data_IF_659073634943
#
_entry.id   IF_659073634943
#
_cell.length_a   1.000
_cell.length_b   1.000
_cell.length_c   1.000
_cell.angle_alpha   90.00
_cell.angle_beta   90.00
_cell.angle_gamma   90.00
#
_symmetry.space_group_name_H-M   'P 1'
#
loop_
_entity.id
_entity.type
_entity.pdbx_description
1 polymer ?
#
# COMPACT_ATOMS: atom_id res chain seq x y z
N UNK A 1 48.00 -19.30 3.73
CA UNK A 1 46.70 -19.27 4.48
C UNK A 1 45.58 -18.07 3.55
N UNK A 2 45.07 -18.84 3.04
CA UNK A 2 44.04 -18.45 2.45
C UNK A 2 42.61 -18.34 3.06
N UNK A 3 42.24 -17.04 2.76
CA UNK A 3 40.89 -16.12 3.32
C UNK A 3 40.08 -16.18 2.43
N UNK A 4 39.12 -16.91 2.74
CA UNK A 4 37.76 -16.83 2.27
C UNK A 4 36.94 -15.91 2.51
N UNK A 5 36.49 -14.78 1.76
CA UNK A 5 35.92 -13.46 2.63
C UNK A 5 34.59 -14.26 1.61
N UNK A 6 33.78 -14.51 2.64
CA UNK A 6 32.50 -14.96 2.24
C UNK A 6 31.33 -13.88 2.31
N UNK A 7 31.31 -13.03 1.04
CA UNK A 7 30.17 -11.99 0.68
C UNK A 7 28.62 -12.71 1.07
N UNK A 8 28.13 -12.74 2.44
CA UNK A 8 26.79 -12.80 2.62
C UNK A 8 25.86 -11.71 1.58
N UNK A 9 25.55 -12.29 0.63
CA UNK A 9 24.76 -11.64 -0.03
C UNK A 9 23.56 -11.44 1.14
N UNK A 10 22.75 -10.44 1.46
CA UNK A 10 21.50 -9.89 1.93
C UNK A 10 21.09 -10.18 0.81
N UNK A 11 20.15 -11.22 0.46
CA UNK A 11 18.57 -10.99 -0.18
C UNK A 11 17.72 -10.16 0.29
N UNK A 12 17.86 -8.61 -0.67
CA UNK A 12 16.51 -7.83 -0.13
C UNK A 12 15.55 -8.48 -0.38
N UNK A 13 14.48 -8.61 0.09
CA UNK A 13 13.61 -8.50 -0.35
C UNK A 13 12.67 -7.63 -1.31
N UNK A 14 12.96 -8.19 -2.95
CA UNK A 14 12.67 -7.08 -3.49
C UNK A 14 10.96 -6.42 -3.29
N UNK A 15 11.11 -5.01 -2.81
CA UNK A 15 10.34 -4.14 -2.16
C UNK A 15 9.28 -3.83 -3.15
N UNK A 16 7.99 -4.78 -3.14
CA UNK A 16 6.89 -4.90 -3.71
C UNK A 16 5.87 -3.45 -4.16
N UNK A 17 6.01 -2.94 -5.37
CA UNK A 17 5.89 -1.38 -5.92
C UNK A 17 4.18 -1.62 -5.22
N UNK A 18 3.74 -0.38 -4.53
CA UNK A 18 2.61 -0.64 -3.86
C UNK A 18 1.45 -0.22 -4.38
N UNK A 19 0.93 -0.02 -6.02
CA UNK A 19 -0.40 0.03 -6.72
C UNK A 19 -1.23 -0.92 -6.59
N UNK A 20 -2.35 -1.34 -7.10
CA UNK A 20 -3.07 -2.44 -6.81
C UNK A 20 -2.17 -3.52 -6.84
N UNK A 21 -1.87 -4.34 -7.36
CA UNK A 21 -0.91 -5.18 -7.28
C UNK A 21 0.06 -5.57 -5.91
N UNK A 22 0.80 -4.22 -5.65
CA UNK A 22 1.26 -3.82 -4.20
C UNK A 22 0.38 -4.27 -2.55
N UNK A 23 -0.61 -3.10 -2.76
CA UNK A 23 -1.31 -3.45 -2.07
C UNK A 23 -2.28 -5.11 -1.36
N UNK A 24 -2.44 -5.91 -2.75
CA UNK A 24 -2.95 -7.15 -2.88
C UNK A 24 -2.07 -7.46 -2.63
N UNK A 25 -0.89 -8.04 -2.93
CA UNK A 25 0.21 -8.91 -2.02
C UNK A 25 0.19 -8.37 -0.80
N UNK A 26 0.75 -7.29 -0.18
CA UNK A 26 1.21 -7.04 1.11
C UNK A 26 -0.28 -7.57 1.82
N UNK A 27 -1.76 -7.04 1.12
CA UNK A 27 -3.07 -8.03 2.32
C UNK A 27 -2.81 -9.20 2.75
N UNK A 28 -2.78 -10.49 1.49
CA UNK A 28 -2.54 -11.70 1.09
C UNK A 28 -1.36 -11.68 1.92
N UNK A 29 0.00 -11.08 1.66
CA UNK A 29 1.30 -12.02 2.73
C UNK A 29 0.47 -11.67 4.10
N UNK A 30 -0.02 -10.77 4.40
CA UNK A 30 -0.62 -10.54 5.88
C UNK A 30 -1.43 -11.34 6.63
N UNK A 31 -2.13 -11.54 6.06
CA UNK A 31 -3.36 -12.72 5.83
C UNK A 31 -2.49 -13.71 6.06
N UNK A 32 -1.68 -14.24 5.48
CA UNK A 32 -0.88 -15.50 5.87
C UNK A 32 -0.01 -15.83 7.20
N UNK A 33 0.00 -14.60 8.05
CA UNK A 33 1.01 -14.34 8.75
C UNK A 33 0.41 -14.09 10.13
N UNK A 34 -0.92 -13.66 9.83
CA UNK A 34 -1.84 -12.95 11.50
C UNK A 34 -2.39 -14.40 12.11
N UNK A 35 -2.65 -14.09 13.09
CA UNK A 35 -2.85 -15.56 14.16
C UNK A 35 -4.42 -15.65 13.91
N UNK A 36 -4.88 -16.96 14.31
CA UNK A 36 -6.38 -17.50 13.91
C UNK A 36 -7.24 -16.40 14.83
N UNK A 37 -7.01 -16.24 15.92
CA UNK A 37 -7.68 -15.36 16.95
C UNK A 37 -7.92 -14.10 15.91
N UNK A 38 -6.79 -13.17 15.16
CA UNK A 38 -6.61 -12.14 14.61
C UNK A 38 -7.99 -12.37 13.02
N UNK A 39 -7.92 -13.51 12.79
CA UNK A 39 -8.37 -13.72 11.72
C UNK A 39 -10.11 -13.82 11.99
N UNK A 40 -10.23 -14.52 12.86
CA UNK A 40 -11.54 -14.61 13.04
C UNK A 40 -12.06 -13.40 13.78
N UNK A 41 -11.26 -12.57 14.01
CA UNK A 41 -11.84 -11.18 14.15
C UNK A 41 -12.07 -10.33 13.22
N UNK A 42 -11.16 -10.56 12.11
CA UNK A 42 -11.35 -9.73 10.71
C UNK A 42 -12.58 -10.26 9.82
N UNK A 43 -13.24 -11.94 10.29
CA UNK A 43 -14.08 -12.40 9.69
C UNK A 43 -15.18 -11.85 9.75
N UNK A 44 -15.20 -11.72 11.61
CA UNK A 44 -16.47 -11.23 12.05
C UNK A 44 -16.79 -9.44 11.53
N UNK A 45 -15.76 -9.14 11.41
CA UNK A 45 -15.99 -7.56 10.58
C UNK A 45 -16.52 -7.41 9.27
N UNK A 46 -15.88 -8.33 8.33
CA UNK A 46 -15.90 -8.44 6.67
C UNK A 46 -16.49 -9.59 6.00
N UNK A 47 -16.89 -10.30 7.09
CA UNK A 47 -17.69 -11.50 6.64
C UNK A 47 -16.71 -12.76 6.52
N UNK A 48 -17.03 -14.39 6.65
CA UNK A 48 -16.34 -15.19 6.96
C UNK A 48 -15.67 -15.27 5.35
N UNK A 49 -14.53 -15.70 5.41
CA UNK A 49 -13.48 -16.39 4.21
C UNK A 49 -13.48 -15.19 3.36
N UNK A 50 -13.58 -13.71 3.55
CA UNK A 50 -13.30 -12.51 2.42
C UNK A 50 -12.22 -12.37 2.49
N UNK A 51 -10.93 -12.50 1.27
CA UNK A 51 -9.82 -12.02 1.62
C UNK A 51 -9.37 -10.87 1.66
N UNK A 52 -8.38 -10.68 2.30
CA UNK A 52 -8.08 -8.80 2.78
C UNK A 52 -7.24 -8.31 1.43
N UNK A 53 -7.25 -9.18 0.55
CA UNK A 53 -6.69 -8.47 -1.34
C UNK A 53 -7.87 -7.48 -1.77
N UNK A 54 -8.98 -8.05 -1.67
CA UNK A 54 -9.79 -8.01 -2.23
C UNK A 54 -10.52 -6.30 -2.39
N UNK A 55 -10.29 -5.64 -1.07
CA UNK A 55 -10.34 -4.22 -0.46
C UNK A 55 -9.18 -3.88 -0.17
N UNK A 56 -8.21 -4.30 -0.84
CA UNK A 56 -6.91 -3.60 -0.27
C UNK A 56 -6.33 -2.18 -1.32
N UNK A 57 -7.47 -2.17 -1.97
CA UNK A 57 -7.09 -0.84 -2.74
C UNK A 57 -8.16 -0.01 -2.38
N UNK A 58 -9.15 -0.11 -1.57
CA UNK A 58 -10.69 0.18 -1.68
C UNK A 58 -10.36 2.05 -1.44
N UNK A 59 -9.71 1.96 -0.46
CA UNK A 59 -9.04 3.48 -0.15
C UNK A 59 -8.58 4.53 -1.34
N UNK A 60 -7.95 3.81 -1.95
CA UNK A 60 -7.65 4.59 -3.24
C UNK A 60 -8.92 4.45 -4.56
N UNK A 61 -9.69 3.66 -4.44
CA UNK A 61 -10.39 3.62 -5.61
C UNK A 61 -11.52 4.59 -5.23
N UNK A 62 -12.34 4.43 -3.66
CA UNK A 62 -13.28 5.17 -3.84
C UNK A 62 -13.58 6.94 -3.75
N UNK A 63 -12.08 7.30 -3.97
CA UNK A 63 -12.02 8.62 -4.50
C UNK A 63 -12.78 9.35 -5.74
N UNK A 64 -12.98 7.99 -6.46
CA UNK A 64 -12.82 8.01 -8.02
C UNK A 64 -14.18 7.53 -7.99
N UNK A 65 -15.14 7.22 -7.81
CA UNK A 65 -16.34 6.69 -8.33
C UNK A 65 -17.42 7.25 -8.10
N UNK A 66 -18.87 6.82 -8.26
CA UNK A 66 -20.30 8.31 -8.37
C UNK A 66 -19.96 9.17 -7.49
N UNK A 67 -19.55 8.59 -6.22
CA UNK A 67 -19.68 8.75 -4.99
C UNK A 67 -18.48 9.61 -4.47
N UNK A 68 -17.24 9.55 -5.27
CA UNK A 68 -15.90 9.88 -5.24
C UNK A 68 -15.42 10.97 -4.60
N UNK A 69 -16.46 12.22 -4.53
CA UNK A 69 -16.36 13.43 -4.08
C UNK A 69 -16.84 13.23 -2.74
N UNK A 70 -17.31 12.60 -2.13
CA UNK A 70 -17.50 12.24 -0.55
C UNK A 70 -16.33 11.78 -0.24
N UNK A 71 -15.22 10.94 -0.64
CA UNK A 71 -13.98 10.82 0.00
C UNK A 71 -13.24 11.42 -0.05
N UNK A 72 -12.97 12.24 -0.84
CA UNK A 72 -11.79 12.92 -1.17
C UNK A 72 -11.21 13.52 -0.06
N UNK A 73 -11.79 13.74 1.14
CA UNK A 73 -10.85 14.58 2.25
C UNK A 73 -10.12 13.26 2.88
N UNK A 74 -10.20 12.36 2.79
CA UNK A 74 -8.83 10.86 2.57
C UNK A 74 -7.54 11.24 1.99
N UNK A 75 -8.09 11.93 0.81
CA UNK A 75 -6.26 12.10 0.16
C UNK A 75 -5.38 12.07 0.71
N UNK A 76 -5.13 12.93 1.84
CA UNK A 76 -4.20 13.48 2.75
C UNK A 76 -3.57 12.11 3.47
N UNK A 77 -4.47 11.53 4.03
CA UNK A 77 -4.17 9.64 4.76
C UNK A 77 -3.18 9.12 4.08
N UNK A 78 -3.44 9.17 2.85
CA UNK A 78 -2.12 8.06 1.91
C UNK A 78 -0.67 7.88 2.10
N UNK A 79 -0.54 9.62 2.58
CA UNK A 79 1.01 10.19 2.54
C UNK A 79 1.36 10.65 4.20
N UNK A 80 2.71 11.27 4.38
CA UNK A 80 3.25 12.59 5.44
C UNK A 80 4.50 12.89 4.54
N UNK A 81 3.72 14.48 4.47
CA UNK A 81 5.09 15.00 3.91
C UNK A 81 6.10 15.33 4.80
N UNK A 82 7.32 14.53 4.58
CA UNK A 82 8.65 15.08 5.20
C UNK A 82 9.44 15.72 4.29
N UNK A 83 9.78 17.09 4.90
CA UNK A 83 10.71 18.45 4.10
C UNK A 83 12.25 17.89 4.45
N UNK A 84 12.42 16.67 5.41
CA UNK A 84 14.17 16.81 5.86
C UNK A 84 14.70 15.50 5.91
N UNK A 85 14.05 14.93 4.97
CA UNK A 85 14.29 12.80 4.96
C UNK A 85 13.83 12.29 6.53
N UNK A 86 13.27 13.28 7.52
CA UNK A 86 13.27 12.69 8.95
C UNK A 86 11.75 12.73 9.59
N UNK A 87 10.65 11.91 9.11
CA UNK A 87 9.50 12.33 9.95
C UNK A 87 9.75 12.34 11.20
N UNK A 88 8.74 13.59 11.59
CA UNK A 88 8.53 14.11 12.89
C UNK A 88 7.04 14.20 13.28
N UNK A 89 5.99 13.42 13.65
CA UNK A 89 4.50 13.69 13.99
C UNK A 89 3.94 15.12 14.10
N UNK A 90 4.50 15.56 14.66
CA UNK A 90 4.27 16.74 14.72
C UNK A 90 4.27 17.97 14.18
N UNK A 91 5.30 17.56 13.47
CA UNK A 91 5.68 18.60 12.22
C UNK A 91 4.63 18.22 10.91
N UNK A 92 4.98 16.90 11.13
CA UNK A 92 4.49 16.31 9.27
C UNK A 92 2.97 16.26 9.09
N UNK A 93 2.73 15.81 10.66
CA UNK A 93 1.05 15.01 10.93
C UNK A 93 -0.04 16.08 11.58
N UNK A 94 0.25 17.30 11.04
CA UNK A 94 -0.98 18.42 11.38
C UNK A 94 -2.76 17.43 11.34
N UNK A 95 -2.82 17.69 12.81
CA UNK A 95 -4.23 17.99 12.70
C UNK A 95 -4.56 16.10 12.82
N UNK A 96 -3.34 15.62 12.95
CA UNK A 96 -4.10 13.66 12.54
C UNK A 96 -3.94 13.89 10.63
N UNK A 97 -3.97 14.36 10.43
CA UNK A 97 -3.98 13.91 8.85
C UNK A 97 -3.10 13.52 7.63
N UNK A 98 -2.42 12.21 8.35
CA UNK A 98 -1.70 11.80 7.35
C UNK A 98 -1.69 10.17 7.81
N UNK A 99 -0.38 9.45 6.96
CA UNK A 99 -1.17 8.17 6.68
C UNK A 99 -0.56 7.70 8.20
N UNK A 100 0.35 8.07 8.82
CA UNK A 100 0.63 7.58 10.66
C UNK A 100 -0.54 8.57 11.49
N UNK A 101 -1.20 9.32 11.37
CA UNK A 101 -2.57 9.92 12.22
C UNK A 101 -3.70 8.96 11.46
N UNK A 102 -4.08 8.58 10.12
CA UNK A 102 -4.96 7.72 10.06
C UNK A 102 -5.00 6.11 10.59
N UNK A 103 -3.72 5.71 10.31
CA UNK A 103 -3.19 4.22 11.28
C UNK A 103 -3.58 4.68 12.76
N UNK A 104 -3.47 5.44 13.41
CA UNK A 104 -3.47 5.82 14.91
C UNK A 104 -5.47 5.77 15.00
N UNK A 105 -5.75 6.44 13.95
CA UNK A 105 -6.85 6.94 14.38
C UNK A 105 -7.97 5.26 14.25
N UNK A 106 -8.15 4.69 12.34
CA UNK A 106 -8.75 3.73 12.70
C UNK A 106 -8.04 2.25 13.40
N UNK A 107 -7.08 2.58 14.01
CA UNK A 107 -6.87 1.09 14.88
C UNK A 107 -7.23 1.09 16.41
N UNK A 108 -8.30 2.58 16.63
CA UNK A 108 -9.26 2.36 17.39
C UNK A 108 -10.56 2.38 17.04
N UNK A 109 -10.71 2.66 15.91
CA UNK A 109 -12.35 2.32 15.44
C UNK A 109 -12.58 1.36 15.19
N UNK A 110 -11.85 0.30 14.54
CA UNK A 110 -12.04 -1.18 14.11
C UNK A 110 -12.33 -1.72 15.26
N UNK A 111 -11.98 -1.64 16.43
CA UNK A 111 -11.91 -3.06 17.59
C UNK A 111 -12.92 -2.10 18.51
N UNK A 112 -13.45 -0.96 18.42
CA UNK A 112 -14.51 -0.18 19.31
C UNK A 112 -15.89 -0.87 18.51
N UNK A 113 -16.30 -1.54 19.50
CA UNK A 113 -17.99 -2.10 18.97
C UNK A 113 -19.03 -1.57 19.36
N UNK A 114 -19.18 -0.05 19.81
CA UNK A 114 -20.29 0.58 19.74
C UNK A 114 -20.56 1.82 18.41
N UNK A 115 -19.24 1.45 17.18
CA UNK A 115 -19.87 1.79 16.15
C UNK A 115 -20.50 0.88 15.74
N UNK A 116 -21.02 1.52 14.60
CA UNK A 116 -21.75 0.69 13.33
C UNK A 116 -20.42 -0.20 12.58
N UNK A 117 -21.22 -1.43 12.34
CA UNK A 117 -20.42 -2.55 11.91
C UNK A 117 -19.55 -2.01 10.86
N UNK A 118 -20.55 -0.84 9.21
CA UNK A 118 -20.38 -0.42 8.10
C UNK A 118 -18.70 0.29 8.92
N UNK A 119 -18.71 1.63 9.67
CA UNK A 119 -17.38 2.10 10.42
C UNK A 119 -16.44 1.19 10.59
N UNK A 120 -16.62 0.06 11.17
CA UNK A 120 -15.58 -0.77 11.71
C UNK A 120 -15.10 -1.37 10.58
N UNK A 121 -15.88 -1.94 9.22
CA UNK A 121 -15.67 -2.19 7.95
C UNK A 121 -15.17 -1.39 7.19
N UNK A 122 -15.31 0.23 7.17
CA UNK A 122 -14.44 0.94 6.75
C UNK A 122 -13.04 1.26 7.36
N UNK A 123 -13.32 1.33 8.67
CA UNK A 123 -11.79 1.49 9.07
C UNK A 123 -10.62 0.36 9.32
N UNK A 124 -11.20 -0.91 9.20
CA UNK A 124 -10.48 -2.14 8.30
C UNK A 124 -10.02 -2.04 6.84
N UNK A 125 -10.60 -1.84 6.19
CA UNK A 125 -10.39 -1.42 5.09
C UNK A 125 -8.78 -0.07 4.99
N UNK A 126 -9.15 0.47 5.40
CA UNK A 126 -7.99 1.63 5.62
C UNK A 126 -6.73 1.75 6.17
N UNK A 127 -6.98 0.76 7.24
CA UNK A 127 -5.85 -0.02 7.98
C UNK A 127 -5.28 -0.94 6.29
N UNK A 128 -6.18 -1.77 6.17
CA UNK A 128 -4.80 -2.55 5.22
C UNK A 128 -4.65 -2.34 3.95
N UNK A 129 -5.41 -0.82 4.04
CA UNK A 129 -4.30 -0.16 2.75
C UNK A 129 -3.08 0.79 3.08
N UNK A 130 -3.26 1.54 4.08
CA UNK A 130 -2.28 2.53 4.85
C UNK A 130 -0.91 2.12 5.49
N UNK A 131 -1.54 0.85 5.91
CA UNK A 131 0.35 -0.02 6.57
C UNK A 131 0.56 -0.05 5.23
N UNK A 132 0.37 -0.66 4.35
CA UNK A 132 1.20 -0.05 2.77
C UNK A 132 1.71 0.79 2.28
N UNK A 133 0.55 1.90 1.88
CA UNK A 133 1.50 3.54 1.93
C UNK A 133 2.11 4.09 2.94
N UNK A 134 2.26 3.46 4.13
CA UNK A 134 3.22 3.56 5.05
C UNK A 134 4.39 3.44 4.79
N UNK A 135 4.66 2.12 4.22
CA UNK A 135 6.11 1.68 3.39
C UNK A 135 6.39 1.76 2.25
N UNK A 136 5.77 2.60 1.56
CA UNK A 136 6.39 3.31 0.13
C UNK A 136 6.98 4.80 0.59
N UNK A 137 8.14 3.96 -0.01
CA UNK A 137 8.90 5.20 0.73
C UNK A 137 8.58 6.71 0.48
N UNK A 138 8.12 6.73 -1.05
CA UNK A 138 7.82 8.33 -1.82
C UNK A 138 6.42 8.50 -1.11
N UNK A 139 5.51 7.76 -0.09
CA UNK A 139 4.22 8.34 0.49
C UNK A 139 4.87 9.02 1.96
N UNK A 140 6.47 8.60 2.41
CA UNK A 140 6.87 9.78 3.51
C UNK A 140 8.04 10.98 2.64
N UNK A 141 7.69 11.17 1.30
CA UNK A 141 8.65 11.93 0.42
C UNK A 141 8.79 13.42 0.88
N UNK A 142 9.02 14.50 -0.06
CA UNK A 142 9.15 15.53 -0.02
C UNK A 142 8.17 16.49 -0.42
N UNK A 143 7.65 17.32 -0.01
CA UNK A 143 6.17 18.02 -0.60
C UNK A 143 6.46 19.24 -1.66
N UNK A 144 7.94 19.39 -1.36
CA UNK A 144 8.35 20.38 -2.95
C UNK A 144 7.84 19.12 -3.97
N UNK A 145 8.66 18.01 -4.51
CA UNK A 145 8.45 17.43 -5.31
C UNK A 145 7.42 16.44 -5.42
N UNK A 146 6.34 16.85 -4.15
CA UNK A 146 5.38 15.72 -4.01
C UNK A 146 5.32 14.18 -3.75
N UNK A 147 6.31 13.97 -2.99
CA UNK A 147 6.86 12.59 -3.26
C UNK A 147 7.38 12.19 -4.35
N UNK A 148 8.42 12.65 -4.96
CA UNK A 148 8.69 12.47 -6.65
C UNK A 148 7.61 12.58 -7.62
N UNK A 149 6.43 12.87 -7.70
CA UNK A 149 5.33 12.85 -8.91
C UNK A 149 5.68 14.01 -9.62
N UNK A 150 6.78 15.22 -8.91
CA UNK A 150 7.05 15.85 -10.22
C UNK A 150 8.60 15.70 -10.48
N UNK A 151 9.44 14.29 -10.86
CA UNK A 151 10.47 14.22 -11.13
C UNK A 151 10.25 13.18 -12.07
N UNK A 152 9.89 13.64 -13.63
CA UNK A 152 10.18 13.25 -15.02
C UNK A 152 11.02 12.03 -14.99
N UNK A 153 10.67 10.24 -15.14
CA UNK A 153 11.44 9.22 -14.97
C UNK A 153 11.66 8.69 -16.68
N UNK A 154 11.99 8.54 -17.33
CA UNK A 154 12.15 7.97 -18.76
C UNK A 154 12.84 6.20 -18.09
N UNK A 155 12.05 5.47 -18.18
CA UNK A 155 12.51 3.90 -17.37
C UNK A 155 13.40 3.53 -19.25
N UNK A 156 14.53 3.04 -18.43
CA UNK A 156 15.16 2.33 -19.54
C UNK A 156 14.50 0.77 -19.84
N UNK A 157 13.25 0.51 -18.97
CA UNK A 157 12.58 -0.76 -18.71
C UNK A 157 11.02 -0.68 -18.68
N UNK A 158 10.38 -1.59 -18.43
CA UNK A 158 9.26 -1.64 -18.50
C UNK A 158 7.96 -1.12 -19.58
N UNK A 159 8.52 -1.64 -20.85
CA UNK A 159 8.46 -1.09 -22.14
C UNK A 159 9.12 0.45 -22.55
N UNK A 160 10.17 1.15 -21.98
CA UNK A 160 10.38 2.53 -22.21
C UNK A 160 9.48 3.59 -21.60
N UNK A 161 8.08 3.62 -20.71
CA UNK A 161 7.27 4.00 -20.53
C UNK A 161 8.55 5.15 -19.54
N UNK A 162 7.58 6.59 -20.75
CA UNK A 162 7.82 7.91 -19.79
C UNK A 162 6.88 7.51 -18.55
N UNK A 163 7.16 7.90 -17.19
CA UNK A 163 6.11 8.25 -16.21
C UNK A 163 7.22 9.27 -15.11
N UNK A 164 6.61 9.00 -13.90
CA UNK A 164 7.88 9.96 -12.90
C UNK A 164 8.15 9.27 -11.63
N UNK A 165 8.81 10.02 -10.75
CA UNK A 165 9.75 8.96 -9.81
C UNK A 165 8.33 8.50 -8.71
N UNK A 166 7.35 8.85 -8.51
CA UNK A 166 6.37 8.23 -7.67
C UNK A 166 5.95 6.79 -7.93
N UNK A 167 5.58 7.00 -9.34
CA UNK A 167 4.69 5.90 -10.48
C UNK A 167 5.93 5.05 -10.31
N UNK A 168 7.05 4.89 -10.59
CA UNK A 168 8.20 4.40 -10.78
C UNK A 168 7.95 2.96 -9.29
N UNK A 169 8.08 3.77 -8.53
CA UNK A 169 7.80 2.89 -7.65
C UNK A 169 6.64 2.46 -6.34
N UNK A 170 5.38 2.84 -7.20
CA UNK A 170 3.57 2.09 -6.83
C UNK A 170 3.83 1.19 -7.65
N UNK A 171 4.37 0.91 -8.87
CA UNK A 171 3.85 0.27 -10.17
C UNK A 171 5.08 -0.15 -11.19
N UNK A 172 5.72 0.71 -11.55
CA UNK A 172 6.52 0.15 -12.94
C UNK A 172 7.70 -1.30 -12.85
N UNK A 173 8.31 -0.95 -11.28
CA UNK A 173 9.39 -1.82 -10.83
C UNK A 173 8.47 -3.06 -10.29
N UNK A 174 7.31 -3.04 -10.43
CA UNK A 174 6.84 -4.33 -10.13
C UNK A 174 5.97 -4.86 -11.73
N UNK A 175 5.72 -4.29 -12.28
CA UNK A 175 5.19 -4.58 -13.45
C UNK A 175 6.62 -4.81 -14.71
N UNK A 176 7.43 -4.32 -14.49
CA UNK A 176 8.77 -4.63 -14.85
C UNK A 176 9.13 -6.40 -14.26
N UNK A 177 8.99 -6.43 -13.10
CA UNK A 177 9.06 -7.54 -12.48
C UNK A 177 8.38 -9.32 -13.08
N UNK A 178 6.97 -9.17 -13.24
CA UNK A 178 6.33 -10.11 -13.18
C UNK A 178 6.33 -10.47 -15.19
N UNK A 179 7.15 -9.95 -16.07
CA UNK A 179 7.31 -9.82 -17.20
C UNK A 179 6.26 -9.90 -18.16
N UNK A 180 5.41 -9.18 -17.64
CA UNK A 180 3.82 -8.41 -18.48
C UNK A 180 4.45 -7.61 -19.01
N UNK A 181 4.88 -7.75 -20.21
CA UNK A 181 5.32 -7.24 -21.22
C UNK A 181 3.96 -7.07 -22.34
N UNK A 182 3.01 -7.59 -22.17
CA UNK A 182 1.56 -7.50 -22.94
C UNK A 182 0.48 -7.84 -21.69
N UNK A 183 -0.55 -6.96 -21.77
CA UNK A 183 -1.97 -7.70 -21.28
C UNK A 183 -2.94 -7.15 -22.12
N UNK A 184 -4.17 -8.59 -22.40
CA UNK A 184 -4.84 -8.52 -23.16
C UNK A 184 -6.37 -7.75 -22.08
N UNK A 185 -7.33 -6.97 -22.50
CA UNK A 185 -8.73 -6.53 -21.55
C UNK A 185 -9.16 -7.26 -21.58
N UNK A 186 -9.83 -7.66 -20.00
CA UNK A 186 -10.33 -8.83 -19.18
C UNK A 186 -9.52 -9.67 -18.50
N UNK A 187 -8.60 -9.70 -18.49
CA UNK A 187 -8.16 -10.45 -17.27
C UNK A 187 -8.12 -10.24 -16.33
N UNK A 188 -7.86 -11.13 -15.16
CA UNK A 188 -7.56 -10.45 -14.36
C UNK A 188 -6.13 -9.67 -13.42
N UNK A 189 -6.16 -9.26 -12.64
CA UNK A 189 -4.95 -8.70 -12.27
C UNK A 189 -3.79 -9.95 -11.57
N UNK A 190 -4.24 -10.76 -10.74
CA UNK A 190 -3.60 -11.68 -10.61
C UNK A 190 -4.39 -13.16 -10.73
N UNK A 191 -2.87 -14.15 -10.79
CA UNK A 191 -3.46 -15.62 -10.49
C UNK A 191 -2.20 -16.18 -9.74
N UNK A 192 -2.15 -16.55 -8.59
CA UNK A 192 -1.74 -16.72 -7.97
C UNK A 192 -1.60 -18.30 -7.92
N UNK A 193 -0.84 -19.09 -9.12
CA UNK A 193 -0.70 -20.41 -8.61
C UNK A 193 0.78 -20.94 -7.70
N UNK A 194 0.19 -21.36 -6.57
CA UNK A 194 1.15 -22.50 -5.73
C UNK A 194 2.00 -23.29 -6.89
N UNK A 195 3.12 -23.16 -6.84
CA UNK A 195 4.09 -24.58 -6.86
C UNK A 195 4.51 -24.85 -5.97
N UNK A 196 3.81 -25.88 -5.14
CA UNK A 196 4.50 -26.29 -4.23
C UNK A 196 6.43 -26.99 -4.43
#
# INVERSE_FOLDING_TARGET
MIFYLSVIAAAVPAALAWGPDGHAVVAQLSQERIKDETQEAIDAIMGEGVPMYNYSSWADDIKYGPDGYKWRWSSPLHFADTPDCRFRYSRDCKHDRCVAGALKNYSRRVVDESLPLEQRQEALKFIVHFVGDAHQPLHAGNPRDLGGNKIDVDLGFARHQHTNLHSTWDSALLFEFQGRGRRARGEPYWTITEKA
#
